data_IF_593222623012
#
_entry.id   IF_593222623012
#
_cell.length_a   1.000
_cell.length_b   1.000
_cell.length_c   1.000
_cell.angle_alpha   90.00
_cell.angle_beta   90.00
_cell.angle_gamma   90.00
#
_symmetry.space_group_name_H-M   'P 1'
#
loop_
_entity.id
_entity.type
_entity.pdbx_description
1 polymer ?
#
# COMPACT_ATOMS: atom_id res chain seq x y z
N UNK A 1 15.60 7.76 -42.66
CA UNK A 1 15.88 6.56 -41.49
C UNK A 1 16.03 6.34 -40.85
N UNK A 2 15.13 6.71 -39.30
CA UNK A 2 15.81 7.25 -38.14
C UNK A 2 14.73 7.77 -37.20
N UNK A 3 13.51 6.40 -36.69
CA UNK A 3 12.65 7.12 -35.76
C UNK A 3 13.01 7.84 -34.73
N UNK A 4 12.59 9.09 -34.25
CA UNK A 4 12.60 9.56 -33.04
C UNK A 4 11.02 8.99 -32.51
N UNK A 5 11.32 7.96 -31.21
CA UNK A 5 10.35 7.55 -30.64
C UNK A 5 10.18 8.46 -29.47
N UNK A 6 9.37 9.01 -29.25
CA UNK A 6 9.23 10.12 -28.48
C UNK A 6 8.24 9.02 -27.57
N UNK A 7 9.05 9.25 -25.96
CA UNK A 7 8.00 8.98 -24.77
C UNK A 7 7.21 9.37 -24.38
N UNK A 8 5.97 9.22 -24.81
CA UNK A 8 4.54 9.85 -24.74
C UNK A 8 4.74 9.46 -23.37
N UNK A 9 4.90 9.61 -22.25
CA UNK A 9 4.11 9.47 -20.70
C UNK A 9 2.67 9.91 -21.22
N UNK A 10 1.74 8.81 -20.91
CA UNK A 10 0.45 9.30 -20.52
C UNK A 10 0.04 9.72 -19.59
N UNK A 11 -0.42 11.10 -19.75
CA UNK A 11 -1.10 11.95 -18.57
C UNK A 11 -2.27 11.13 -18.45
N UNK A 12 -1.93 10.30 -17.42
CA UNK A 12 -3.70 9.65 -16.79
C UNK A 12 -4.06 11.10 -16.08
N UNK A 13 -5.63 11.89 -16.26
CA UNK A 13 -5.80 12.76 -15.61
C UNK A 13 -6.31 12.48 -14.27
N UNK A 14 -5.38 13.64 -13.74
CA UNK A 14 -5.79 13.14 -12.07
C UNK A 14 -7.08 13.87 -11.72
N UNK A 15 -7.13 13.37 -10.80
CA UNK A 15 -8.49 13.31 -10.19
C UNK A 15 -9.23 13.90 -9.35
N UNK A 16 -7.63 14.62 -8.95
CA UNK A 16 -8.09 16.19 -8.15
C UNK A 16 -8.55 17.37 -9.05
N UNK A 17 -9.42 18.40 -8.97
CA UNK A 17 -10.06 19.18 -9.79
C UNK A 17 -8.51 20.32 -9.89
N UNK A 18 -8.26 20.52 -10.60
CA UNK A 18 -7.00 21.82 -11.26
C UNK A 18 -7.60 22.50 -11.00
N UNK A 19 -8.32 23.28 -9.55
CA UNK A 19 -8.43 24.66 -9.62
C UNK A 19 -7.40 25.47 -8.79
N UNK A 20 -7.30 26.44 -8.82
CA UNK A 20 -6.36 27.49 -8.08
C UNK A 20 -6.70 27.30 -6.57
N UNK A 21 -7.85 27.20 -5.97
CA UNK A 21 -7.73 26.86 -4.63
C UNK A 21 -7.50 25.30 -4.36
N UNK A 22 -7.43 24.48 -5.31
CA UNK A 22 -7.31 23.48 -4.66
C UNK A 22 -5.57 22.83 -4.60
N UNK A 23 -5.19 23.93 -5.75
CA UNK A 23 -3.58 24.05 -5.73
C UNK A 23 -3.12 24.91 -4.45
N UNK A 24 -3.68 25.81 -4.28
CA UNK A 24 -3.11 26.89 -3.28
C UNK A 24 -3.17 25.68 -1.63
N UNK A 25 -4.47 25.19 -1.56
CA UNK A 25 -4.81 24.12 0.04
C UNK A 25 -3.70 23.08 -0.60
N UNK A 26 -3.20 22.62 -1.20
CA UNK A 26 -2.29 21.52 -1.32
C UNK A 26 -0.56 21.83 -1.51
N UNK A 27 -0.27 22.87 -1.70
CA UNK A 27 0.82 23.71 -1.34
C UNK A 27 1.20 23.94 0.17
N UNK A 28 -0.14 24.47 0.56
CA UNK A 28 -0.09 24.86 2.39
C UNK A 28 -0.13 23.74 3.19
N UNK A 29 -0.78 22.37 2.38
CA UNK A 29 -0.64 21.17 3.01
C UNK A 29 0.28 20.45 3.08
N UNK A 30 1.08 20.81 2.13
CA UNK A 30 2.60 20.01 1.76
C UNK A 30 3.82 20.15 2.98
N UNK A 31 3.35 21.92 3.20
CA UNK A 31 4.56 22.03 4.23
C UNK A 31 4.06 21.87 5.84
N UNK A 32 2.70 21.78 5.36
CA UNK A 32 2.22 20.71 7.01
C UNK A 32 2.64 19.77 6.80
N UNK A 33 2.57 18.93 6.28
CA UNK A 33 3.33 16.91 5.76
C UNK A 33 4.36 17.51 6.24
N UNK A 34 5.13 18.25 5.28
CA UNK A 34 6.96 18.06 5.74
C UNK A 34 7.45 18.38 7.34
N UNK A 35 6.53 18.99 7.91
CA UNK A 35 6.68 18.89 9.67
C UNK A 35 6.32 17.58 10.32
N UNK A 36 5.49 16.59 9.95
CA UNK A 36 5.60 15.40 10.10
C UNK A 36 6.89 15.00 10.42
N UNK A 37 6.82 13.91 11.57
CA UNK A 37 7.77 13.07 11.79
C UNK A 37 8.10 11.82 11.24
N UNK A 38 7.47 11.47 10.96
CA UNK A 38 7.05 9.96 10.40
C UNK A 38 6.70 10.12 8.15
N UNK A 39 6.94 8.73 7.66
CA UNK A 39 6.71 8.94 6.54
C UNK A 39 5.38 8.58 6.24
N UNK A 40 5.29 9.96 5.44
CA UNK A 40 3.37 10.34 5.10
C UNK A 40 3.49 11.05 3.65
N UNK A 41 2.28 10.50 2.88
CA UNK A 41 2.28 10.67 1.62
C UNK A 41 0.42 10.95 1.38
N UNK A 42 -0.03 11.85 1.07
CA UNK A 42 -1.81 12.25 0.27
C UNK A 42 -1.50 11.53 -0.80
N UNK A 43 -2.67 10.96 -0.91
CA UNK A 43 -3.28 9.83 -2.39
C UNK A 43 -4.58 10.52 -2.57
N UNK A 44 -4.84 10.04 -3.83
CA UNK A 44 -6.25 10.45 -4.19
C UNK A 44 -7.03 8.20 -4.14
N UNK A 45 -8.65 8.65 -4.83
CA UNK A 45 -9.22 7.91 -4.62
C UNK A 45 -8.26 6.40 -5.76
N UNK A 46 -7.23 6.56 -6.18
CA UNK A 46 -6.66 5.72 -7.41
C UNK A 46 -5.22 5.20 -6.70
N UNK A 47 -4.96 6.13 -5.80
CA UNK A 47 -3.84 5.76 -4.86
C UNK A 47 -2.43 6.35 -5.47
N UNK A 48 -2.81 7.14 -6.41
CA UNK A 48 -1.92 8.44 -7.40
C UNK A 48 -1.61 9.43 -6.10
N UNK A 49 -0.13 9.31 -6.31
CA UNK A 49 0.57 9.90 -4.93
C UNK A 49 0.65 11.64 -5.19
N UNK A 50 0.04 12.69 -4.62
CA UNK A 50 0.16 13.75 -4.53
C UNK A 50 0.69 14.87 -3.87
N UNK A 51 1.72 14.36 -2.74
CA UNK A 51 2.49 14.80 -1.83
C UNK A 51 2.82 13.88 -1.31
N UNK A 52 4.28 13.94 -0.68
CA UNK A 52 4.94 12.82 0.48
C UNK A 52 5.78 13.83 0.84
N UNK A 53 6.40 13.44 1.93
CA UNK A 53 7.27 14.13 2.77
C UNK A 53 8.93 13.43 3.25
N UNK A 54 9.34 14.05 3.36
CA UNK A 54 10.65 13.76 3.62
C UNK A 54 11.04 12.48 4.55
N UNK A 55 10.70 12.41 5.63
CA UNK A 55 10.82 10.97 5.87
C UNK A 55 10.30 10.02 4.98
N UNK A 56 9.05 10.26 4.31
CA UNK A 56 8.57 8.75 3.30
C UNK A 56 9.32 8.98 2.18
N UNK A 57 10.34 9.82 1.30
CA UNK A 57 10.99 9.85 0.59
C UNK A 57 12.64 8.92 0.97
N UNK A 58 12.49 8.88 2.31
CA UNK A 58 14.17 8.73 2.66
C UNK A 58 13.83 6.80 2.85
N UNK A 59 12.75 6.85 3.44
CA UNK A 59 12.50 5.68 3.70
C UNK A 59 12.44 4.33 2.10
N UNK A 60 11.40 4.66 1.24
CA UNK A 60 12.15 4.54 -0.04
C UNK A 60 12.83 4.83 -0.94
N UNK A 61 13.93 5.78 -0.71
CA UNK A 61 15.29 6.02 -1.54
C UNK A 61 16.33 5.05 -1.98
N UNK A 62 16.22 3.73 -1.40
CA UNK A 62 16.78 2.88 -2.43
C UNK A 62 15.82 1.95 -2.75
N UNK A 63 15.02 2.11 -3.36
CA UNK A 63 13.89 1.56 -4.77
C UNK A 63 14.34 1.80 -5.93
N UNK A 64 14.61 0.92 -6.81
CA UNK A 64 15.26 0.86 -7.95
C UNK A 64 14.21 2.14 -8.85
N UNK A 65 14.46 3.35 -9.77
CA UNK A 65 13.88 3.34 -11.02
C UNK A 65 12.82 2.31 -11.72
N UNK A 66 11.50 2.43 -11.59
CA UNK A 66 10.54 1.54 -12.03
C UNK A 66 9.30 2.65 -12.91
N UNK A 67 9.10 1.97 -14.35
CA UNK A 67 8.44 2.69 -14.98
C UNK A 67 6.55 3.64 -14.94
N UNK A 68 5.95 2.73 -13.60
CA UNK A 68 5.17 3.08 -13.59
C UNK A 68 4.47 2.70 -12.09
N UNK A 69 5.50 2.19 -11.15
CA UNK A 69 5.19 1.17 -9.74
C UNK A 69 6.28 2.29 -8.88
N UNK A 70 6.75 3.50 -8.96
CA UNK A 70 7.19 4.23 -8.26
C UNK A 70 6.03 4.52 -6.86
N UNK A 71 6.86 4.90 -5.55
CA UNK A 71 5.98 4.61 -4.38
C UNK A 71 5.43 6.19 -4.26
N UNK A 72 6.28 7.64 -4.92
CA UNK A 72 5.77 8.36 -4.99
C UNK A 72 4.65 8.94 -6.54
N UNK A 73 4.90 7.84 -7.25
CA UNK A 73 3.90 8.05 -8.21
C UNK A 73 2.36 7.17 -7.62
N UNK A 74 2.21 6.50 -7.67
CA UNK A 74 1.39 5.67 -7.01
C UNK A 74 1.72 4.21 -6.51
N UNK A 75 0.77 4.60 -5.02
CA UNK A 75 1.44 3.63 -3.89
C UNK A 75 0.76 2.57 -3.91
N UNK A 76 -0.68 2.08 -4.56
CA UNK A 76 -0.87 0.75 -4.53
C UNK A 76 -0.29 -0.09 -5.81
N UNK A 77 0.24 0.58 -7.21
CA UNK A 77 1.25 -0.06 -7.99
C UNK A 77 2.26 -0.52 -7.26
N UNK A 78 2.77 0.48 -6.34
CA UNK A 78 4.12 -0.32 -6.04
C UNK A 78 4.40 -1.30 -4.99
N UNK A 79 3.19 -1.24 -4.39
CA UNK A 79 2.90 -2.17 -3.63
C UNK A 79 2.40 -3.45 -4.48
N UNK A 80 1.93 -3.57 -5.37
CA UNK A 80 1.47 -4.30 -6.60
C UNK A 80 2.30 -5.26 -7.12
N UNK A 81 3.17 -3.77 -7.74
CA UNK A 81 4.26 -4.38 -9.07
C UNK A 81 5.37 -4.10 -8.82
N UNK A 82 6.00 -3.02 -8.10
CA UNK A 82 7.08 -3.10 -8.04
C UNK A 82 8.13 -4.27 -7.42
N UNK A 83 9.17 -4.52 -8.09
CA UNK A 83 10.01 -6.14 -7.41
C UNK A 83 10.48 -5.58 -6.74
N UNK A 84 11.40 -4.33 -5.72
CA UNK A 84 11.62 -3.80 -4.70
C UNK A 84 10.54 -3.50 -3.63
N UNK A 85 8.77 -4.22 -3.47
CA UNK A 85 8.33 -3.85 -2.78
C UNK A 85 8.70 -4.38 -1.56
N UNK A 86 8.85 -6.06 -1.83
CA UNK A 86 9.31 -6.48 -0.75
C UNK A 86 10.90 -5.99 0.27
N UNK A 87 11.43 -5.19 -0.18
CA UNK A 87 12.89 -4.92 0.43
C UNK A 87 12.24 -3.64 1.00
N UNK A 88 11.14 -2.51 1.25
CA UNK A 88 10.71 -2.04 2.18
C UNK A 88 9.82 -2.26 2.69
N UNK A 89 8.98 -3.24 2.73
CA UNK A 89 7.54 -3.80 2.80
C UNK A 89 7.73 -5.11 3.56
N UNK A 90 7.46 -5.58 4.86
CA UNK A 90 8.19 -6.51 5.17
C UNK A 90 6.85 -7.30 5.10
N UNK A 91 7.33 -8.62 5.17
CA UNK A 91 6.10 -9.85 5.07
C UNK A 91 5.04 -9.56 3.98
N UNK A 92 5.57 -9.13 2.49
CA UNK A 92 5.15 -8.14 1.70
C UNK A 92 3.84 -9.01 0.61
N UNK A 93 3.50 -10.05 1.10
CA UNK A 93 2.24 -10.92 0.27
C UNK A 93 1.09 -10.76 1.42
N UNK A 94 1.25 -11.22 2.46
CA UNK A 94 0.55 -11.43 3.50
C UNK A 94 -0.23 -10.29 4.41
N UNK A 95 0.99 -9.38 4.07
CA UNK A 95 0.94 -8.43 5.28
C UNK A 95 0.62 -7.12 4.41
N UNK A 96 1.17 -6.86 3.13
CA UNK A 96 0.82 -5.52 2.16
C UNK A 96 0.04 -5.80 1.06
N UNK A 97 0.49 -6.53 0.52
CA UNK A 97 0.07 -7.30 -1.04
C UNK A 97 -1.66 -7.43 -1.20
N UNK A 98 -2.51 -8.49 -0.18
CA UNK A 98 -3.78 -8.76 -0.19
C UNK A 98 -4.34 -7.98 0.33
N UNK A 99 -3.88 -7.37 1.82
CA UNK A 99 -5.18 -6.22 2.06
C UNK A 99 -4.96 -5.39 1.04
N UNK A 100 -4.18 -4.68 0.32
CA UNK A 100 -3.84 -3.66 -0.54
C UNK A 100 -4.78 -3.84 -2.09
N UNK A 101 -4.81 -5.49 -2.11
CA UNK A 101 -5.62 -6.22 -3.08
C UNK A 101 -7.30 -6.35 -2.84
N UNK A 102 -7.54 -6.36 -1.27
CA UNK A 102 -8.67 -6.09 -0.80
C UNK A 102 -9.29 -5.25 -0.42
N UNK A 103 -8.44 -3.84 -0.57
CA UNK A 103 -9.67 -2.46 -0.55
C UNK A 103 -9.80 -2.04 -1.82
N UNK A 104 -8.38 -2.33 -2.68
CA UNK A 104 -8.79 -2.16 -4.19
C UNK A 104 -10.22 -2.24 -4.59
N UNK A 105 -10.38 -3.92 -4.45
CA UNK A 105 -11.63 -5.04 -4.53
C UNK A 105 -13.21 -3.98 -4.33
N UNK A 106 -12.81 -3.70 -3.19
CA UNK A 106 -13.95 -3.04 -2.38
C UNK A 106 -13.83 -1.32 -3.03
N UNK A 107 -12.57 -1.37 -3.36
CA UNK A 107 -13.37 0.62 -3.98
C UNK A 107 -13.56 0.92 -5.38
N UNK A 108 -13.12 -0.61 -6.57
CA UNK A 108 -13.99 -1.04 -7.83
C UNK A 108 -15.49 -1.12 -8.09
N UNK A 109 -15.78 -1.18 -6.35
CA UNK A 109 -17.09 -2.01 -6.64
C UNK A 109 -17.90 -0.76 -6.30
N UNK A 110 -17.52 -0.23 -5.27
CA UNK A 110 -18.38 0.99 -4.75
C UNK A 110 -18.08 2.50 -5.36
N UNK A 111 -17.26 2.46 -6.82
CA UNK A 111 -16.78 3.18 -7.31
C UNK A 111 -17.69 3.76 -9.19
N UNK A 112 -18.31 4.36 -9.58
CA UNK A 112 -18.98 4.42 -10.54
C UNK A 112 -17.73 4.13 -11.68
N UNK A 113 -17.64 3.81 -13.02
CA UNK A 113 -16.74 2.96 -13.96
C UNK A 113 -15.70 4.24 -14.12
N UNK A 114 -14.76 4.21 -13.38
CA UNK A 114 -13.41 5.30 -13.52
C UNK A 114 -12.28 4.50 -14.07
N UNK A 115 -11.88 5.45 -15.27
CA UNK A 115 -10.90 4.71 -16.15
C UNK A 115 -9.84 4.59 -15.60
N UNK A 116 -8.96 5.24 -14.38
CA UNK A 116 -7.93 4.81 -13.81
C UNK A 116 -7.89 3.61 -12.88
N UNK A 117 -8.79 3.63 -12.45
CA UNK A 117 -9.18 1.90 -11.28
C UNK A 117 -9.54 0.66 -12.60
N UNK A 118 -10.04 0.98 -13.77
CA UNK A 118 -9.96 -0.05 -14.92
C UNK A 118 -8.84 -0.12 -15.63
N UNK A 119 -7.54 0.76 -15.38
CA UNK A 119 -6.73 0.90 -15.72
C UNK A 119 -5.73 -0.62 -14.70
N UNK A 120 -5.64 0.08 -14.05
CA UNK A 120 -5.02 -1.07 -12.83
C UNK A 120 -5.91 -2.48 -12.60
N UNK A 121 -6.87 -2.30 -12.54
CA UNK A 121 -8.18 -3.67 -12.79
C UNK A 121 -7.44 -4.95 -13.81
N UNK A 122 -7.16 -3.92 -14.88
CA UNK A 122 -6.03 -4.73 -16.49
C UNK A 122 -4.86 -5.25 -16.05
N UNK A 123 -4.29 -4.26 -15.32
CA UNK A 123 -2.58 -4.88 -15.03
C UNK A 123 -2.53 -5.78 -13.93
N UNK A 124 -3.82 -5.74 -13.16
CA UNK A 124 -3.73 -7.37 -12.25
C UNK A 124 -4.43 -8.64 -13.09
N UNK A 125 -5.07 -7.91 -14.13
CA UNK A 125 -5.45 -9.24 -15.03
C UNK A 125 -4.65 -9.75 -16.11
N UNK A 126 -3.43 -9.01 -16.50
CA UNK A 126 -2.35 -9.43 -16.80
C UNK A 126 -1.38 -9.91 -16.84
N UNK A 127 -0.97 -10.30 -14.99
CA UNK A 127 -0.24 -10.95 -14.18
C UNK A 127 -1.09 -12.09 -13.99
N UNK A 128 -1.29 -13.09 -14.14
CA UNK A 128 -1.70 -14.87 -13.73
C UNK A 128 -1.27 -14.89 -12.64
N UNK A 129 -0.76 -14.70 -11.69
CA UNK A 129 -0.54 -14.61 -10.43
C UNK A 129 -1.25 -14.10 -9.54
N UNK A 130 -1.29 -12.08 -10.09
CA UNK A 130 -1.96 -11.66 -9.53
C UNK A 130 -3.62 -11.70 -9.53
N UNK A 131 -4.03 -12.10 -10.56
CA UNK A 131 -5.27 -12.44 -11.12
C UNK A 131 -6.22 -13.55 -10.44
N UNK A 132 -5.09 -14.71 -10.15
CA UNK A 132 -5.26 -15.19 -9.00
C UNK A 132 -5.75 -14.92 -7.66
N UNK A 133 -5.15 -14.15 -7.42
CA UNK A 133 -4.86 -13.69 -5.61
C UNK A 133 -5.95 -12.87 -5.83
N UNK A 134 -6.40 -12.01 -6.41
CA UNK A 134 -7.31 -10.86 -6.91
C UNK A 134 -8.75 -11.77 -6.65
N UNK A 135 -9.06 -12.94 -7.55
CA UNK A 135 -10.24 -13.51 -7.82
C UNK A 135 -10.67 -14.57 -6.64
N UNK A 136 -9.44 -15.27 -5.95
CA UNK A 136 -9.30 -16.35 -5.21
C UNK A 136 -8.97 -16.20 -3.84
N UNK A 137 -7.98 -15.48 -3.86
CA UNK A 137 -7.03 -15.15 -3.14
C UNK A 137 -7.35 -14.33 -2.02
N UNK A 138 -8.28 -12.95 -2.12
CA UNK A 138 -8.62 -11.98 -1.41
C UNK A 138 -9.84 -12.76 -0.68
N UNK A 139 -10.88 -13.33 -1.71
CA UNK A 139 -12.42 -13.64 -1.16
C UNK A 139 -12.03 -14.89 -0.02
N UNK A 140 -10.91 -15.40 -0.11
CA UNK A 140 -10.46 -16.65 1.02
C UNK A 140 -10.15 -16.21 2.45
N UNK A 141 -8.74 -14.72 2.32
CA UNK A 141 -8.28 -14.18 2.78
C UNK A 141 -9.46 -13.10 4.22
N UNK A 142 -10.46 -12.69 3.22
CA UNK A 142 -11.71 -11.90 3.77
C UNK A 142 -12.12 -12.86 4.67
N UNK A 143 -12.54 -14.32 4.13
CA UNK A 143 -13.12 -15.11 5.26
C UNK A 143 -12.66 -15.66 6.41
N UNK A 144 -11.06 -15.87 6.39
CA UNK A 144 -9.97 -16.42 7.51
C UNK A 144 -9.56 -15.10 8.70
N UNK A 145 -9.34 -13.69 7.60
CA UNK A 145 -8.84 -13.00 8.54
C UNK A 145 -10.07 -12.25 9.03
N UNK A 146 -11.39 -11.79 8.56
CA UNK A 146 -12.39 -10.84 8.77
C UNK A 146 -12.69 -9.61 7.57
N UNK A 147 -13.78 -8.96 7.28
CA UNK A 147 -13.99 -8.40 6.53
C UNK A 147 -13.03 -6.93 6.36
N UNK A 148 -12.99 -6.59 8.40
CA UNK A 148 -12.00 -5.44 8.64
C UNK A 148 -10.59 -5.23 7.84
N UNK A 149 -10.34 -6.63 7.66
CA UNK A 149 -8.57 -6.79 7.23
C UNK A 149 -8.65 -5.74 6.53
N UNK A 150 -9.11 -5.29 5.09
CA UNK A 150 -9.12 -4.99 4.03
C UNK A 150 -8.68 -3.06 4.80
N UNK A 151 -9.45 -3.07 5.91
CA UNK A 151 -8.92 -1.37 6.75
C UNK A 151 -7.66 -0.87 7.12
N UNK A 152 -7.26 -0.12 6.26
CA UNK A 152 -6.01 -0.07 6.51
C UNK A 152 -5.80 1.15 7.59
N UNK A 153 -6.51 2.08 8.33
CA UNK A 153 -6.64 2.92 9.46
C UNK A 153 -6.97 1.91 10.10
N UNK A 154 -5.34 1.63 11.04
CA UNK A 154 -5.02 1.52 12.70
C UNK A 154 -4.51 0.32 12.68
N UNK A 155 -4.76 -0.24 11.13
CA UNK A 155 -3.96 -1.83 10.79
C UNK A 155 -2.46 -1.27 11.46
N UNK A 156 -1.76 -2.67 11.70
CA UNK A 156 -0.09 -2.72 11.78
C UNK A 156 0.50 -3.63 10.49
N UNK A 157 1.50 -3.37 10.24
CA UNK A 157 2.42 -3.94 9.48
C UNK A 157 3.82 -3.94 9.35
N UNK A 158 4.48 -4.97 9.32
CA UNK A 158 5.44 -5.56 9.08
C UNK A 158 6.36 -4.27 7.91
N UNK A 159 7.47 -3.62 8.30
CA UNK A 159 8.32 -2.54 7.49
C UNK A 159 9.50 -2.80 7.64
N UNK A 160 10.40 -2.66 6.55
CA UNK A 160 11.86 -2.64 6.73
C UNK A 160 12.71 -1.71 5.93
N UNK A 161 13.01 -0.82 7.65
CA UNK A 161 13.61 0.63 7.57
C UNK A 161 14.84 0.43 7.19
N UNK A 162 15.40 1.51 5.98
CA UNK A 162 17.08 1.59 5.83
C UNK A 162 17.98 1.98 6.17
N UNK A 163 17.16 2.85 7.62
CA UNK A 163 18.21 2.92 9.12
C UNK A 163 18.52 1.83 9.60
N UNK A 164 19.59 0.93 10.01
CA UNK A 164 19.82 -0.15 11.17
C UNK A 164 19.65 -0.15 12.25
N UNK A 165 18.88 1.20 12.98
CA UNK A 165 18.57 1.39 13.83
C UNK A 165 17.55 0.70 14.34
N UNK A 166 16.27 1.14 13.40
CA UNK A 166 15.13 0.31 12.89
C UNK A 166 15.20 -0.40 12.33
N UNK A 167 15.46 -1.14 11.41
CA UNK A 167 16.12 -2.36 11.05
C UNK A 167 14.21 -3.08 10.48
N UNK A 168 14.32 -4.05 10.49
CA UNK A 168 13.36 -5.05 10.48
C UNK A 168 12.27 -4.50 11.52
N UNK A 169 10.74 -3.69 11.34
CA UNK A 169 10.31 -2.92 12.31
C UNK A 169 8.54 -3.00 12.26
N UNK A 170 7.59 -2.69 13.33
CA UNK A 170 6.23 -2.60 12.80
C UNK A 170 6.27 -1.03 12.58
N UNK A 171 5.04 -0.80 11.46
CA UNK A 171 4.43 0.30 11.49
C UNK A 171 3.16 0.02 11.92
N UNK A 172 2.55 1.16 12.39
CA UNK A 172 1.06 1.59 12.45
C UNK A 172 0.58 2.85 11.34
N UNK A 173 -0.71 2.24 10.64
CA UNK A 173 -1.01 2.66 9.36
C UNK A 173 -1.96 3.76 9.87
N UNK A 174 -2.14 4.78 10.21
CA UNK A 174 -3.00 5.90 9.95
C UNK A 174 -3.75 7.01 9.09
N UNK A 175 -4.97 6.79 8.92
CA UNK A 175 -5.59 7.36 7.71
C UNK A 175 -6.28 8.53 8.04
N UNK A 176 -6.22 9.31 7.68
CA UNK A 176 -6.68 10.84 8.07
C UNK A 176 -7.31 11.66 6.49
N UNK A 177 -8.62 12.15 6.56
CA UNK A 177 -9.36 12.66 5.51
C UNK A 177 -9.88 14.52 6.38
N UNK A 178 -9.23 15.38 5.88
CA UNK A 178 -9.89 16.31 6.47
C UNK A 178 -11.23 16.49 5.31
N UNK A 179 -11.93 16.98 5.93
CA UNK A 179 -13.11 17.88 5.06
C UNK A 179 -12.29 18.18 3.30
N UNK A 180 -11.56 19.41 3.63
CA UNK A 180 -11.32 19.67 2.43
C UNK A 180 -10.56 18.84 1.72
N UNK A 181 -9.78 17.66 2.40
CA UNK A 181 -9.18 16.66 1.24
C UNK A 181 -10.15 15.45 0.71
N UNK A 182 -11.18 15.56 1.66
CA UNK A 182 -12.34 14.63 1.25
C UNK A 182 -13.10 15.13 0.27
N UNK A 183 -13.45 16.24 -0.02
CA UNK A 183 -13.89 17.43 -1.30
C UNK A 183 -13.11 17.37 -2.48
N UNK A 184 -11.58 16.93 -2.51
CA UNK A 184 -10.89 16.71 -3.25
C UNK A 184 -10.42 14.94 -3.69
N UNK A 185 -11.16 14.34 -3.06
CA UNK A 185 -11.05 12.99 -3.23
C UNK A 185 -9.54 12.30 -2.98
N UNK A 186 -8.98 12.86 -1.69
CA UNK A 186 -8.09 12.76 -1.18
C UNK A 186 -7.93 12.29 0.01
N UNK A 187 -7.11 11.33 0.50
CA UNK A 187 -6.65 10.93 1.75
C UNK A 187 -5.21 11.13 1.92
N UNK A 188 -5.10 11.55 3.79
CA UNK A 188 -3.17 11.27 3.90
C UNK A 188 -3.80 10.24 4.64
N UNK A 189 -2.10 9.24 4.56
CA UNK A 189 -1.79 7.86 5.45
C UNK A 189 -0.54 8.21 5.75
N UNK A 190 -0.16 7.84 6.83
CA UNK A 190 0.65 8.21 7.77
C UNK A 190 1.57 6.66 8.34
N UNK A 191 2.60 6.07 8.29
CA UNK A 191 3.01 5.22 8.59
C UNK A 191 4.58 5.53 9.97
N UNK A 192 3.50 5.25 11.47
CA UNK A 192 3.73 5.48 12.22
C UNK A 192 4.53 4.09 12.73
N UNK A 193 6.33 4.45 12.70
CA UNK A 193 7.23 3.42 13.09
C UNK A 193 6.67 2.76 14.29
N UNK A 194 6.47 1.77 15.01
CA UNK A 194 6.68 1.18 16.02
C UNK A 194 7.79 0.77 16.85
N UNK A 195 8.82 1.07 17.55
CA UNK A 195 9.99 0.61 18.26
C UNK A 195 10.16 -0.87 18.68
N UNK A 196 10.46 -1.74 18.26
CA UNK A 196 10.49 -3.14 18.73
C UNK A 196 11.00 -2.59 19.96
N UNK A 197 11.26 -2.09 20.89
CA UNK A 197 11.42 -1.92 21.97
C UNK A 197 10.76 -1.98 22.99
N UNK A 198 9.70 -1.43 22.74
CA UNK A 198 8.24 -1.51 23.21
C UNK A 198 8.38 -2.76 23.27
N UNK A 199 8.08 -3.56 24.94
CA UNK A 199 6.62 -4.65 24.72
C UNK A 199 5.65 -4.65 24.40
N UNK A 200 5.38 -5.35 23.68
CA UNK A 200 4.39 -5.31 23.05
C UNK A 200 3.28 -5.91 24.50
N UNK A 201 2.08 -4.94 24.54
CA UNK A 201 1.72 -4.97 26.02
C UNK A 201 1.21 -6.52 26.10
N UNK A 202 1.68 -7.14 27.07
CA UNK A 202 1.60 -8.42 27.09
C UNK A 202 0.35 -9.28 26.56
N UNK A 203 0.96 -10.05 25.41
CA UNK A 203 -0.50 -10.44 24.58
C UNK A 203 -1.16 -11.56 25.82
N UNK A 204 -1.99 -11.08 26.32
CA UNK A 204 -2.48 -11.95 27.72
C UNK A 204 -2.68 -13.68 27.16
N UNK A 205 -1.97 -13.95 27.89
CA UNK A 205 -1.61 -15.41 27.34
C UNK A 205 -2.47 -16.16 27.13
N UNK A 206 -2.31 -17.36 26.23
CA UNK A 206 -2.22 -18.80 25.88
C UNK A 206 -1.65 -19.32 25.61
N UNK A 207 -0.55 -20.33 26.48
CA UNK A 207 0.58 -20.75 26.26
C UNK A 207 -0.05 -22.09 25.66
N UNK A 208 0.40 -22.49 24.38
CA UNK A 208 0.18 -23.34 23.48
C UNK A 208 1.58 -23.91 23.02
N UNK A 209 2.44 -25.02 23.47
CA UNK A 209 3.31 -25.62 23.10
C UNK A 209 3.44 -26.28 21.81
N UNK A 210 4.84 -25.55 21.47
CA UNK A 210 5.60 -26.01 19.71
C UNK A 210 5.39 -27.58 20.42
N UNK A 211 4.98 -28.10 18.69
CA UNK A 211 5.47 -29.18 18.09
C UNK A 211 5.43 -28.92 16.66
N UNK A 212 6.36 -29.31 16.46
CA UNK A 212 7.14 -29.61 14.69
C UNK A 212 6.28 -30.13 13.80
N UNK A 213 5.12 -29.94 13.49
CA UNK A 213 4.16 -31.07 12.32
C UNK A 213 5.12 -30.76 10.82
N UNK A 214 5.87 -31.97 10.99
CA UNK A 214 6.47 -32.58 9.60
C UNK A 214 5.02 -33.63 8.77
N UNK A 215 4.68 -32.84 7.86
CA UNK A 215 3.74 -33.88 7.38
C UNK A 215 4.00 -34.95 7.48
N UNK A 216 3.52 -36.30 7.43
CA UNK A 216 4.09 -37.42 7.08
C UNK A 216 2.60 -38.56 6.29
N UNK A 217 2.86 -39.10 5.47
CA UNK A 217 1.73 -39.90 4.86
C UNK A 217 1.64 -40.70 5.21
N UNK A 218 0.36 -41.47 4.90
CA UNK A 218 -0.28 -42.58 5.58
C UNK A 218 -0.28 -43.59 4.24
N UNK A 219 -0.10 -44.73 4.59
CA UNK A 219 -0.60 -45.48 3.61
C UNK A 219 -2.00 -46.48 3.78
N UNK A 220 -2.69 -46.47 3.34
CA UNK A 220 -4.06 -47.35 2.82
C UNK A 220 -3.72 -48.84 3.40
N UNK A 221 -4.48 -49.44 4.25
CA UNK A 221 -4.72 -50.64 4.71
C UNK A 221 -5.30 -51.34 3.65
N UNK A 222 -5.26 -52.49 3.62
CA UNK A 222 -6.27 -53.50 2.64
C UNK A 222 -8.11 -53.66 3.38
#
# INVERSE_FOLDING_TARGET
>A
MAHQAAGGQRQVPRLVPDTPEARAYLADYAAFLEAVPFPSLVVDRRWDVLLSNGPFRSLFRQVEAHPTAMPDDNFLRFVLFHPDAATVLGEHEASWCLPMLAHFARTVERCAPDPGLQAIRREIEQDPIMEVAYRHGVPHWLRVVGEGAAEHDGSVRPLIHPDPRWGATDCRIVVETTPTLDDLGCTRLTLVLRDARRPAAAARGRGARRGATHLRVVPAAD
#
